data_IF_595135409804
#
_entry.id   IF_595135409804
#
_cell.length_a   1.000
_cell.length_b   1.000
_cell.length_c   1.000
_cell.angle_alpha   90.00
_cell.angle_beta   90.00
_cell.angle_gamma   90.00
#
_symmetry.space_group_name_H-M   'P 1'
#
loop_
_entity.id
_entity.type
_entity.pdbx_description
1 polymer ?
2 polymer ?
3 polymer ?
4 non-polymer ?
5 non-polymer ?
6 non-polymer ?
7 non-polymer ?
8 non-polymer ?
9 water ?
#
loop_
_entity_poly.entity_id
_entity_poly.type
_entity_poly.pdbx_seq_one_letter_code
_entity_poly.pdbx_strand_id
1 'polydeoxyribonucleotide' '(DG)(DG)(DG)(DG)(DT)(DG)(DT)(DG)(DG)(DT)(DA)(DDG)' ?
2 'polydeoxyribonucleotide' '(DC)(DA)(DT)(DC)(DG)(DC)(DT)(DA)(DC)(DC)(DA)(DC)(DA)(DC)(DC)(DC)(DC)' ?
#
# COMPACT_ATOMS: atom_id res chain seq x y z
N UNK C 2 -30.77 -3.66 -7.84
CA UNK C 2 -29.70 -2.63 -8.03
C UNK C 2 -28.28 -3.23 -7.88
N UNK C 3 -28.10 -4.53 -8.16
CA UNK C 3 -26.81 -5.22 -7.97
C UNK C 3 -26.23 -5.83 -9.27
N UNK C 4 -24.93 -5.59 -9.47
CA UNK C 4 -24.19 -6.05 -10.64
C UNK C 4 -23.42 -7.29 -10.21
N UNK C 5 -23.69 -8.41 -10.86
CA UNK C 5 -23.04 -9.69 -10.54
C UNK C 5 -21.77 -9.94 -11.38
N UNK C 6 -20.99 -10.94 -10.97
CA UNK C 6 -19.74 -11.25 -11.65
C UNK C 6 -19.88 -11.69 -13.11
N UNK C 7 -21.05 -12.19 -13.48
CA UNK C 7 -21.32 -12.57 -14.87
C UNK C 7 -21.97 -11.45 -15.69
N UNK C 8 -22.17 -10.28 -15.09
CA UNK C 8 -22.66 -9.10 -15.80
C UNK C 8 -21.47 -8.38 -16.48
N UNK C 9 -21.62 -7.90 -17.73
CA UNK C 9 -20.50 -7.16 -18.34
C UNK C 9 -19.99 -5.90 -17.60
N UNK C 10 -20.80 -5.32 -16.70
CA UNK C 10 -20.39 -4.14 -15.96
C UNK C 10 -19.59 -4.44 -14.68
N UNK C 11 -19.43 -5.73 -14.35
CA UNK C 11 -18.89 -6.09 -13.05
C UNK C 11 -17.55 -5.41 -12.71
N UNK C 12 -16.61 -5.49 -13.62
CA UNK C 12 -15.28 -5.01 -13.38
C UNK C 12 -15.29 -3.53 -13.15
N UNK C 13 -15.98 -2.83 -14.04
CA UNK C 13 -16.15 -1.39 -13.92
C UNK C 13 -16.75 -1.00 -12.57
N UNK C 14 -17.78 -1.72 -12.15
CA UNK C 14 -18.49 -1.41 -10.91
C UNK C 14 -17.64 -1.79 -9.67
N UNK C 15 -16.93 -2.91 -9.76
CA UNK C 15 -16.10 -3.37 -8.66
C UNK C 15 -14.95 -2.39 -8.44
N UNK C 16 -14.27 -2.05 -9.52
CA UNK C 16 -13.19 -1.10 -9.48
C UNK C 16 -13.63 0.31 -9.12
N UNK C 17 -14.85 0.71 -9.41
CA UNK C 17 -15.37 2.01 -8.96
C UNK C 17 -15.56 2.10 -7.43
N UNK C 18 -15.93 0.99 -6.80
CA UNK C 18 -16.08 0.89 -5.35
C UNK C 18 -14.88 0.43 -4.55
N UNK C 19 -13.90 -0.23 -5.18
CA UNK C 19 -12.80 -0.87 -4.47
C UNK C 19 -11.69 0.09 -4.10
N UNK C 20 -11.46 0.30 -2.81
CA UNK C 20 -10.46 1.25 -2.39
C UNK C 20 -9.06 0.70 -2.63
N UNK C 21 -8.89 -0.60 -2.51
CA UNK C 21 -7.60 -1.22 -2.80
C UNK C 21 -7.21 -1.14 -4.29
N UNK C 22 -8.19 -1.29 -5.18
CA UNK C 22 -7.93 -1.02 -6.59
C UNK C 22 -7.47 0.43 -6.77
N UNK C 23 -8.18 1.36 -6.13
CA UNK C 23 -7.84 2.78 -6.26
C UNK C 23 -6.42 3.06 -5.73
N UNK C 24 -6.04 2.45 -4.60
CA UNK C 24 -4.69 2.59 -4.07
C UNK C 24 -3.65 2.15 -5.09
N UNK C 25 -3.87 1.00 -5.71
CA UNK C 25 -2.97 0.47 -6.72
C UNK C 25 -2.91 1.28 -7.96
N UNK C 26 -4.06 1.68 -8.48
CA UNK C 26 -4.07 2.46 -9.70
C UNK C 26 -3.37 3.84 -9.49
N UNK C 27 -3.65 4.45 -8.34
CA UNK C 27 -3.06 5.74 -7.97
C UNK C 27 -1.54 5.66 -7.87
N UNK C 28 -1.08 4.60 -7.23
CA UNK C 28 0.34 4.31 -7.12
C UNK C 28 1.00 4.12 -8.50
N UNK C 29 0.36 3.31 -9.33
CA UNK C 29 0.82 3.09 -10.71
C UNK C 29 0.95 4.40 -11.46
N UNK C 30 -0.06 5.27 -11.36
CA UNK C 30 -0.04 6.58 -12.02
C UNK C 30 1.04 7.53 -11.48
N UNK C 31 1.29 7.49 -10.18
CA UNK C 31 2.31 8.34 -9.58
C UNK C 31 3.70 7.90 -10.03
N UNK C 32 3.95 6.60 -10.12
CA UNK C 32 5.26 6.12 -10.61
C UNK C 32 5.46 6.60 -12.04
N UNK C 33 4.42 6.48 -12.85
CA UNK C 33 4.43 6.99 -14.22
C UNK C 33 4.71 8.49 -14.36
N UNK C 34 4.03 9.31 -13.55
CA UNK C 34 4.30 10.74 -13.49
C UNK C 34 5.76 11.00 -13.16
N UNK C 35 6.30 10.27 -12.18
CA UNK C 35 7.71 10.45 -11.81
C UNK C 35 8.58 10.24 -13.04
N UNK C 36 8.36 9.13 -13.75
CA UNK C 36 9.17 8.82 -14.94
C UNK C 36 9.05 9.87 -16.02
N UNK C 37 7.85 10.41 -16.23
CA UNK C 37 7.60 11.44 -17.26
C UNK C 37 8.14 12.83 -16.86
N UNK C 38 7.95 13.21 -15.61
CA UNK C 38 8.49 14.46 -15.07
C UNK C 38 10.03 14.52 -15.04
N UNK C 39 10.69 13.36 -14.92
CA UNK C 39 12.14 13.29 -14.85
C UNK C 39 12.79 12.69 -16.11
N UNK C 40 12.15 12.82 -17.28
CA UNK C 40 12.68 12.23 -18.54
C UNK C 40 14.12 12.66 -18.79
N UNK C 41 14.37 13.97 -18.82
CA UNK C 41 15.71 14.51 -19.06
C UNK C 41 16.53 14.64 -17.76
N UNK C 42 15.86 14.97 -16.64
CA UNK C 42 16.55 15.27 -15.39
C UNK C 42 17.17 14.03 -14.73
N UNK C 43 18.43 13.74 -15.06
CA UNK C 43 19.19 12.65 -14.46
C UNK C 43 19.71 13.03 -13.07
N UNK C 44 18.87 12.84 -12.03
CA UNK C 44 19.30 13.08 -10.62
C UNK C 44 19.43 11.75 -9.87
N UNK C 45 20.66 11.39 -9.54
CA UNK C 45 20.94 10.12 -8.89
C UNK C 45 21.78 10.36 -7.64
N UNK C 46 21.65 9.43 -6.70
CA UNK C 46 22.34 9.49 -5.43
C UNK C 46 23.34 8.34 -5.45
N UNK C 47 24.57 8.62 -5.05
CA UNK C 47 25.63 7.63 -5.01
C UNK C 47 25.96 7.23 -3.57
N UNK C 48 26.71 6.14 -3.44
CA UNK C 48 27.05 5.65 -2.12
C UNK C 48 28.07 6.53 -1.36
N UNK C 49 28.56 7.59 -1.99
CA UNK C 49 29.43 8.58 -1.33
C UNK C 49 28.68 9.82 -0.82
N UNK C 50 27.39 9.95 -1.14
CA UNK C 50 26.60 11.13 -0.74
C UNK C 50 26.11 10.98 0.68
N UNK C 51 26.01 12.10 1.36
CA UNK C 51 25.33 12.21 2.63
C UNK C 51 23.97 12.80 2.31
N UNK C 52 22.93 12.27 2.93
CA UNK C 52 21.55 12.76 2.65
C UNK C 52 20.66 12.67 3.87
N UNK C 53 19.61 13.49 3.86
CA UNK C 53 18.52 13.38 4.82
C UNK C 53 17.24 12.98 4.09
N UNK C 54 16.52 12.05 4.73
CA UNK C 54 15.25 11.51 4.25
C UNK C 54 14.12 12.13 5.07
N UNK C 55 13.11 12.66 4.39
CA UNK C 55 11.86 13.12 5.01
C UNK C 55 10.78 12.19 4.51
N UNK C 56 10.28 11.34 5.40
CA UNK C 56 9.19 10.43 5.09
C UNK C 56 7.89 11.07 5.57
N UNK C 57 7.03 11.45 4.63
CA UNK C 57 5.86 12.31 4.90
C UNK C 57 4.57 11.59 4.53
N UNK C 58 3.61 11.50 5.44
CA UNK C 58 2.31 10.95 5.09
C UNK C 58 1.17 11.63 5.82
N UNK C 59 0.00 11.56 5.21
CA UNK C 59 -1.19 12.16 5.78
C UNK C 59 -1.65 11.37 6.98
N UNK C 60 -2.12 12.12 7.98
CA UNK C 60 -2.83 11.51 9.10
C UNK C 60 -4.26 11.15 8.67
N UNK C 61 -4.68 9.96 9.10
CA UNK C 61 -5.92 9.31 8.75
C UNK C 61 -6.52 9.81 7.45
N UNK C 62 -5.87 9.43 6.36
CA UNK C 62 -6.06 10.13 5.09
C UNK C 62 -7.53 10.11 4.65
N UNK C 63 -8.12 8.93 4.44
CA UNK C 63 -9.52 8.89 3.96
C UNK C 63 -10.47 9.55 4.96
N UNK C 64 -10.26 9.35 6.27
CA UNK C 64 -11.17 9.92 7.29
C UNK C 64 -11.15 11.43 7.25
N UNK C 65 -9.96 12.00 7.15
CA UNK C 65 -9.80 13.44 7.10
C UNK C 65 -10.48 14.05 5.87
N UNK C 66 -10.16 13.52 4.68
CA UNK C 66 -10.69 14.07 3.43
C UNK C 66 -12.21 13.84 3.27
N UNK C 67 -12.66 12.63 3.60
CA UNK C 67 -14.09 12.28 3.58
C UNK C 67 -14.90 13.16 4.52
N UNK C 68 -14.31 13.53 5.66
CA UNK C 68 -14.95 14.45 6.56
C UNK C 68 -15.02 15.86 5.97
N UNK C 69 -13.90 16.42 5.52
CA UNK C 69 -13.90 17.74 4.91
C UNK C 69 -14.81 17.83 3.66
N UNK C 70 -14.95 16.74 2.92
CA UNK C 70 -15.76 16.74 1.71
C UNK C 70 -17.15 16.14 1.91
N UNK C 71 -17.53 15.87 3.16
CA UNK C 71 -18.77 15.14 3.44
C UNK C 71 -20.03 15.88 2.98
N UNK C 72 -21.07 15.13 2.67
CA UNK C 72 -22.33 15.70 2.21
C UNK C 72 -23.14 16.32 3.34
N UNK C 73 -24.14 17.12 2.95
CA UNK C 73 -25.07 17.81 3.90
C UNK C 73 -25.68 16.89 4.96
N UNK C 74 -25.96 15.66 4.57
CA UNK C 74 -26.44 14.61 5.50
C UNK C 74 -25.54 14.36 6.72
N UNK C 75 -24.25 14.69 6.65
CA UNK C 75 -23.31 14.48 7.77
C UNK C 75 -22.80 15.78 8.40
N UNK C 76 -23.52 16.90 8.21
CA UNK C 76 -23.09 18.22 8.73
C UNK C 76 -22.86 18.26 10.23
N UNK C 77 -23.70 17.54 10.97
CA UNK C 77 -23.71 17.66 12.42
C UNK C 77 -22.45 17.09 13.10
N UNK C 78 -21.68 16.22 12.44
CA UNK C 78 -20.56 15.58 13.15
C UNK C 78 -19.30 16.44 13.21
N UNK C 79 -18.46 16.09 14.18
CA UNK C 79 -17.29 16.85 14.61
C UNK C 79 -16.07 15.92 14.62
N UNK C 80 -15.07 16.26 13.83
CA UNK C 80 -13.90 15.39 13.65
C UNK C 80 -12.99 15.32 14.88
N UNK C 81 -13.04 16.34 15.74
CA UNK C 81 -12.26 16.38 16.98
C UNK C 81 -12.95 15.59 18.13
N UNK C 82 -14.27 15.43 18.07
CA UNK C 82 -15.06 14.84 19.18
C UNK C 82 -15.63 13.44 18.89
N UNK C 83 -16.07 13.19 17.66
CA UNK C 83 -16.80 11.99 17.28
C UNK C 83 -15.88 10.89 16.72
N UNK C 84 -16.22 9.62 16.97
CA UNK C 84 -15.48 8.54 16.31
C UNK C 84 -16.01 8.32 14.88
N UNK C 85 -15.11 8.49 13.92
CA UNK C 85 -15.47 8.58 12.52
C UNK C 85 -14.67 7.56 11.75
N UNK C 86 -15.38 6.84 10.88
CA UNK C 86 -14.79 5.84 10.00
C UNK C 86 -15.35 6.02 8.58
N UNK C 87 -14.57 5.47 7.63
CA UNK C 87 -14.89 5.45 6.22
C UNK C 87 -15.05 3.99 5.84
N UNK C 88 -16.22 3.65 5.32
CA UNK C 88 -16.54 2.27 4.92
C UNK C 88 -17.75 2.25 3.96
N UNK C 89 -18.04 1.09 3.36
CA UNK C 89 -19.22 0.91 2.48
C UNK C 89 -20.47 0.50 3.23
N UNK C 90 -20.31 -0.41 4.19
CA UNK C 90 -21.40 -1.21 4.72
C UNK C 90 -21.72 -0.92 6.16
N UNK C 91 -22.45 -1.83 6.79
CA UNK C 91 -22.89 -1.64 8.17
C UNK C 91 -22.45 -2.76 9.11
N UNK C 92 -21.93 -3.87 8.58
CA UNK C 92 -21.61 -5.03 9.41
C UNK C 92 -20.18 -5.50 9.13
N UNK C 93 -19.99 -6.47 8.23
CA UNK C 93 -18.67 -7.01 7.94
C UNK C 93 -17.97 -6.22 6.83
N UNK C 94 -17.92 -4.90 7.00
CA UNK C 94 -17.37 -3.98 6.05
C UNK C 94 -16.10 -3.33 6.64
N UNK C 95 -15.00 -3.42 5.89
CA UNK C 95 -13.72 -2.84 6.26
C UNK C 95 -13.78 -1.35 6.53
N UNK C 96 -13.20 -0.98 7.65
CA UNK C 96 -12.89 0.38 7.94
C UNK C 96 -11.61 0.72 7.17
N UNK C 97 -11.73 1.51 6.12
CA UNK C 97 -10.57 1.91 5.33
C UNK C 97 -9.66 2.81 6.14
N UNK C 98 -10.28 3.76 6.86
CA UNK C 98 -9.56 4.73 7.67
C UNK C 98 -10.48 5.12 8.82
N UNK C 99 -9.91 5.30 10.00
CA UNK C 99 -10.65 5.86 11.17
C UNK C 99 -9.84 7.01 11.76
N UNK C 100 -10.54 8.01 12.30
CA UNK C 100 -9.88 9.16 12.93
C UNK C 100 -9.29 8.82 14.30
N UNK C 101 -8.50 9.74 14.86
CA UNK C 101 -7.78 9.45 16.10
C UNK C 101 -8.71 9.35 17.34
N UNK C 102 -9.91 9.89 17.28
CA UNK C 102 -10.88 9.69 18.34
C UNK C 102 -11.24 8.21 18.35
N UNK C 103 -11.69 7.70 17.21
CA UNK C 103 -12.01 6.28 17.08
C UNK C 103 -10.86 5.41 17.56
N UNK C 104 -9.64 5.78 17.23
CA UNK C 104 -8.45 5.06 17.66
C UNK C 104 -8.21 5.08 19.17
N UNK C 105 -8.68 6.10 19.87
CA UNK C 105 -8.51 6.17 21.34
C UNK C 105 -9.35 5.10 22.05
N UNK C 106 -10.43 4.63 21.40
CA UNK C 106 -11.22 3.50 21.91
C UNK C 106 -10.72 2.14 21.44
N UNK C 107 -9.62 2.06 20.73
CA UNK C 107 -9.13 0.79 20.21
C UNK C 107 -9.46 0.49 18.75
N UNK C 108 -10.27 1.32 18.08
CA UNK C 108 -10.67 1.05 16.66
C UNK C 108 -9.44 1.27 15.78
N UNK C 109 -9.29 0.41 14.77
CA UNK C 109 -8.10 0.39 13.92
C UNK C 109 -8.46 0.19 12.45
N UNK C 110 -7.66 0.75 11.56
CA UNK C 110 -7.79 0.53 10.11
C UNK C 110 -7.86 -0.96 9.79
N UNK C 111 -8.81 -1.39 8.95
CA UNK C 111 -8.95 -2.79 8.49
C UNK C 111 -9.89 -3.66 9.30
N UNK C 112 -10.38 -3.11 10.40
CA UNK C 112 -11.32 -3.73 11.30
C UNK C 112 -12.70 -3.64 10.64
N UNK C 113 -13.56 -4.64 10.88
CA UNK C 113 -14.91 -4.58 10.36
C UNK C 113 -15.69 -3.62 11.24
N UNK C 114 -16.66 -2.94 10.64
CA UNK C 114 -17.53 -2.02 11.38
C UNK C 114 -18.14 -2.64 12.63
N UNK C 115 -18.63 -3.87 12.49
CA UNK C 115 -19.38 -4.55 13.56
C UNK C 115 -18.51 -4.82 14.79
N UNK C 116 -17.27 -5.19 14.55
CA UNK C 116 -16.20 -5.34 15.56
C UNK C 116 -15.87 -4.00 16.23
N UNK C 117 -15.80 -2.93 15.44
CA UNK C 117 -15.53 -1.58 15.98
C UNK C 117 -16.63 -1.03 16.89
N UNK C 118 -17.89 -1.26 16.50
CA UNK C 118 -19.10 -0.90 17.31
C UNK C 118 -19.07 -1.38 18.75
N UNK C 119 -18.52 -2.57 18.96
CA UNK C 119 -18.46 -3.18 20.28
C UNK C 119 -17.43 -2.51 21.22
N UNK C 120 -16.48 -1.76 20.68
CA UNK C 120 -15.51 -1.05 21.48
C UNK C 120 -15.97 0.32 21.96
N UNK C 121 -17.11 0.78 21.48
CA UNK C 121 -17.68 2.03 21.96
C UNK C 121 -18.54 1.73 23.18
N UNK C 122 -18.26 2.38 24.32
CA UNK C 122 -19.28 2.36 25.38
C UNK C 122 -20.59 3.06 24.99
N UNK C 123 -21.68 2.63 25.64
CA UNK C 123 -23.04 3.09 25.35
C UNK C 123 -23.13 4.62 25.44
N UNK C 124 -24.01 5.19 24.61
CA UNK C 124 -24.13 6.64 24.48
C UNK C 124 -23.38 7.20 23.28
N UNK C 125 -22.29 6.54 22.86
CA UNK C 125 -21.44 7.02 21.76
C UNK C 125 -21.72 6.26 20.45
N UNK C 126 -22.08 7.01 19.42
CA UNK C 126 -22.39 6.48 18.09
C UNK C 126 -21.14 6.49 17.18
N UNK C 127 -20.90 5.40 16.47
CA UNK C 127 -19.90 5.37 15.39
C UNK C 127 -20.45 6.14 14.19
N UNK C 128 -19.74 7.15 13.70
CA UNK C 128 -20.13 7.85 12.48
C UNK C 128 -19.45 7.16 11.30
N UNK C 129 -20.22 6.74 10.30
CA UNK C 129 -19.72 6.12 9.05
C UNK C 129 -19.91 7.07 7.88
N UNK C 130 -18.79 7.42 7.25
CA UNK C 130 -18.80 8.33 6.11
C UNK C 130 -18.50 7.55 4.84
N UNK C 131 -19.12 7.96 3.72
CA UNK C 131 -18.76 7.35 2.46
C UNK C 131 -17.41 7.78 1.92
N UNK C 132 -16.92 6.96 1.00
CA UNK C 132 -15.70 7.24 0.26
C UNK C 132 -15.93 8.42 -0.70
N UNK C 133 -14.94 9.31 -0.78
CA UNK C 133 -14.91 10.42 -1.72
C UNK C 133 -13.64 10.25 -2.54
N UNK C 134 -13.69 9.33 -3.50
CA UNK C 134 -12.50 8.88 -4.21
C UNK C 134 -11.80 9.96 -5.03
N UNK C 135 -12.57 10.74 -5.78
CA UNK C 135 -12.03 11.80 -6.63
C UNK C 135 -11.37 12.87 -5.80
N UNK C 136 -11.96 13.15 -4.64
CA UNK C 136 -11.43 14.14 -3.69
C UNK C 136 -10.18 13.65 -2.98
N UNK C 137 -10.08 12.35 -2.71
CA UNK C 137 -8.83 11.78 -2.26
C UNK C 137 -7.69 12.11 -3.23
N UNK C 138 -7.95 11.95 -4.54
CA UNK C 138 -6.94 12.24 -5.58
C UNK C 138 -6.58 13.72 -5.68
N UNK C 139 -7.59 14.56 -5.59
CA UNK C 139 -7.36 16.03 -5.62
C UNK C 139 -6.49 16.48 -4.44
N UNK C 140 -6.72 15.93 -3.26
CA UNK C 140 -5.87 16.29 -2.11
C UNK C 140 -4.42 15.78 -2.28
N UNK C 141 -4.25 14.54 -2.75
CA UNK C 141 -2.92 14.00 -3.10
C UNK C 141 -2.16 14.89 -4.10
N UNK C 142 -2.86 15.35 -5.11
CA UNK C 142 -2.30 16.19 -6.13
C UNK C 142 -1.77 17.50 -5.51
N UNK C 143 -2.58 18.14 -4.66
CA UNK C 143 -2.17 19.33 -3.95
C UNK C 143 -0.95 19.07 -3.06
N UNK C 144 -0.95 17.94 -2.37
CA UNK C 144 0.23 17.45 -1.60
C UNK C 144 1.54 17.36 -2.43
N UNK C 145 1.50 16.61 -3.52
CA UNK C 145 2.69 16.38 -4.33
C UNK C 145 3.12 17.67 -4.98
N UNK C 146 2.14 18.45 -5.40
CA UNK C 146 2.40 19.77 -5.97
C UNK C 146 3.10 20.72 -4.95
N UNK C 147 2.64 20.72 -3.70
CA UNK C 147 3.26 21.49 -2.64
C UNK C 147 4.71 21.04 -2.40
N UNK C 148 4.93 19.72 -2.33
CA UNK C 148 6.30 19.20 -2.21
C UNK C 148 7.27 19.75 -3.26
N UNK C 149 6.85 19.78 -4.53
CA UNK C 149 7.70 20.31 -5.62
C UNK C 149 7.89 21.83 -5.50
N UNK C 150 6.80 22.55 -5.28
CA UNK C 150 6.81 23.99 -5.21
C UNK C 150 7.75 24.53 -4.11
N UNK C 151 7.88 23.82 -2.99
CA UNK C 151 8.84 24.21 -1.96
C UNK C 151 10.29 24.29 -2.46
N UNK C 152 10.65 23.44 -3.43
CA UNK C 152 11.93 23.49 -4.11
C UNK C 152 13.08 23.30 -3.10
N UNK C 153 12.96 22.26 -2.29
CA UNK C 153 13.98 21.91 -1.30
C UNK C 153 14.48 20.48 -1.38
N UNK C 154 13.90 19.62 -2.21
CA UNK C 154 14.32 18.23 -2.24
C UNK C 154 15.00 17.97 -3.56
N UNK C 155 16.01 17.12 -3.52
CA UNK C 155 16.70 16.68 -4.74
C UNK C 155 15.87 15.60 -5.41
N UNK C 156 15.11 14.83 -4.61
CA UNK C 156 14.30 13.70 -5.08
C UNK C 156 13.00 13.60 -4.29
N UNK C 157 11.88 13.43 -5.00
CA UNK C 157 10.56 13.19 -4.41
C UNK C 157 10.03 11.88 -4.97
N UNK C 158 9.89 10.88 -4.11
CA UNK C 158 9.58 9.53 -4.52
C UNK C 158 8.23 9.19 -3.96
N UNK C 159 7.27 8.85 -4.83
CA UNK C 159 5.93 8.51 -4.35
C UNK C 159 5.91 7.11 -3.77
N UNK C 160 5.30 6.98 -2.60
CA UNK C 160 5.11 5.68 -1.96
C UNK C 160 3.67 5.25 -2.15
N UNK C 161 2.76 6.20 -2.02
CA UNK C 161 1.33 5.94 -2.12
C UNK C 161 0.61 7.27 -2.39
N UNK C 162 -0.70 7.19 -2.55
CA UNK C 162 -1.58 8.33 -2.68
C UNK C 162 -1.29 9.40 -1.62
N UNK C 163 -0.96 9.00 -0.40
CA UNK C 163 -0.87 9.91 0.75
C UNK C 163 0.54 9.95 1.37
N UNK C 164 1.57 9.50 0.65
CA UNK C 164 2.85 9.23 1.28
C UNK C 164 4.00 9.32 0.31
N UNK C 165 5.05 10.01 0.75
CA UNK C 165 6.20 10.27 -0.10
C UNK C 165 7.49 10.27 0.72
N UNK C 166 8.57 9.82 0.07
CA UNK C 166 9.90 9.86 0.61
C UNK C 166 10.68 10.94 -0.14
N UNK C 167 11.04 11.98 0.58
CA UNK C 167 11.72 13.12 -0.01
C UNK C 167 13.15 13.19 0.50
N UNK C 168 14.09 13.39 -0.43
CA UNK C 168 15.52 13.29 -0.18
C UNK C 168 16.24 14.63 -0.39
N UNK C 169 17.03 15.02 0.59
CA UNK C 169 17.92 16.19 0.53
C UNK C 169 19.36 15.71 0.65
N UNK C 170 20.12 15.85 -0.43
CA UNK C 170 21.57 15.67 -0.39
C UNK C 170 22.14 16.88 0.36
N UNK C 171 23.07 16.62 1.27
CA UNK C 171 23.61 17.63 2.20
C UNK C 171 25.09 17.36 2.46
N UNK C 172 25.83 18.35 2.99
CA UNK C 172 27.23 18.07 3.31
C UNK C 172 27.35 17.13 4.49
N UNK C 173 28.43 16.38 4.54
CA UNK C 173 28.77 15.59 5.72
C UNK C 173 29.03 16.51 6.92
N UNK C 174 28.45 16.19 8.07
CA UNK C 174 28.74 16.90 9.32
C UNK C 174 28.42 18.41 9.24
N UNK C 175 27.13 18.73 9.21
CA UNK C 175 26.66 20.14 9.24
C UNK C 175 26.35 20.60 10.66
N UNK C 176 26.43 21.92 10.83
CA UNK C 176 26.23 22.58 12.12
C UNK C 176 24.72 22.68 12.38
N UNK C 177 24.31 22.30 13.59
CA UNK C 177 22.90 22.46 14.02
C UNK C 177 21.93 21.70 13.09
N UNK C 178 22.26 20.44 12.79
CA UNK C 178 21.46 19.60 11.89
C UNK C 178 20.03 19.33 12.45
N UNK C 179 19.92 19.08 13.76
CA UNK C 179 18.65 18.78 14.40
C UNK C 179 17.71 19.98 14.36
N UNK C 180 18.23 21.14 14.73
CA UNK C 180 17.42 22.34 14.73
C UNK C 180 17.09 22.85 13.34
N UNK C 181 18.02 22.76 12.39
CA UNK C 181 17.72 23.22 11.05
C UNK C 181 16.70 22.34 10.34
N UNK C 182 16.70 21.05 10.64
CA UNK C 182 15.78 20.11 10.01
C UNK C 182 14.42 20.14 10.69
N UNK C 183 14.38 20.48 11.99
CA UNK C 183 13.12 20.76 12.66
C UNK C 183 12.36 21.95 12.04
N UNK C 184 13.10 22.98 11.67
CA UNK C 184 12.52 24.14 10.98
C UNK C 184 11.88 23.73 9.66
N UNK C 185 12.60 22.96 8.84
CA UNK C 185 12.04 22.41 7.61
C UNK C 185 10.77 21.58 7.83
N UNK C 186 10.80 20.66 8.81
CA UNK C 186 9.63 19.83 9.15
C UNK C 186 8.43 20.69 9.48
N UNK C 187 8.64 21.77 10.24
CA UNK C 187 7.56 22.70 10.56
C UNK C 187 7.07 23.45 9.33
N UNK C 188 7.99 23.95 8.50
CA UNK C 188 7.61 24.64 7.26
C UNK C 188 6.76 23.73 6.32
N UNK C 189 7.14 22.45 6.22
CA UNK C 189 6.52 21.51 5.32
C UNK C 189 5.09 21.19 5.77
N UNK C 190 4.94 20.95 7.07
CA UNK C 190 3.65 20.68 7.68
C UNK C 190 2.65 21.81 7.51
N UNK C 191 3.11 23.04 7.63
CA UNK C 191 2.24 24.21 7.52
C UNK C 191 1.87 24.44 6.07
N UNK C 192 2.86 24.33 5.18
CA UNK C 192 2.61 24.44 3.74
C UNK C 192 1.63 23.42 3.20
N UNK C 193 1.72 22.17 3.66
CA UNK C 193 0.79 21.11 3.19
C UNK C 193 -0.62 21.33 3.76
N UNK C 194 -0.68 21.73 5.02
CA UNK C 194 -1.95 22.05 5.65
C UNK C 194 -2.70 23.15 4.90
N UNK C 195 -1.97 24.20 4.53
CA UNK C 195 -2.53 25.29 3.73
C UNK C 195 -2.85 24.81 2.31
N UNK C 196 -1.93 24.09 1.67
CA UNK C 196 -2.14 23.67 0.31
C UNK C 196 -3.26 22.67 0.09
N UNK C 197 -3.62 21.92 1.13
CA UNK C 197 -4.67 20.90 1.04
C UNK C 197 -5.97 21.37 1.67
N UNK C 198 -6.00 22.64 2.04
CA UNK C 198 -7.14 23.21 2.72
C UNK C 198 -7.57 22.40 3.94
N UNK C 199 -6.59 22.02 4.76
CA UNK C 199 -6.91 21.54 6.10
C UNK C 199 -6.57 20.13 6.47
N UNK C 200 -5.87 19.37 5.62
CA UNK C 200 -5.33 18.03 6.01
C UNK C 200 -3.96 18.12 6.65
N UNK C 201 -3.71 17.31 7.68
CA UNK C 201 -2.43 17.35 8.36
C UNK C 201 -1.56 16.21 7.94
N UNK C 202 -0.24 16.45 7.96
CA UNK C 202 0.77 15.43 7.70
C UNK C 202 1.71 15.27 8.90
N UNK C 203 2.28 14.08 9.05
CA UNK C 203 3.39 13.88 9.96
C UNK C 203 4.63 13.62 9.14
N UNK C 204 5.79 13.79 9.78
CA UNK C 204 7.08 13.68 9.13
C UNK C 204 8.01 12.92 10.02
N UNK C 205 8.65 11.89 9.46
CA UNK C 205 9.80 11.26 10.07
C UNK C 205 11.04 11.70 9.33
N UNK C 206 12.06 12.16 10.07
CA UNK C 206 13.27 12.67 9.45
C UNK C 206 14.49 11.96 10.04
N UNK C 207 15.29 11.36 9.17
CA UNK C 207 16.50 10.66 9.56
C UNK C 207 17.55 10.64 8.42
N UNK C 208 18.64 9.89 8.63
CA UNK C 208 19.67 9.70 7.60
C UNK C 208 19.66 8.26 7.07
N UNK C 209 18.51 7.59 7.23
CA UNK C 209 18.26 6.35 6.55
C UNK C 209 16.75 6.14 6.36
N UNK C 210 16.44 5.36 5.36
CA UNK C 210 15.06 5.08 5.00
C UNK C 210 14.36 4.42 6.16
N UNK C 211 15.01 3.41 6.73
CA UNK C 211 14.42 2.63 7.80
C UNK C 211 14.11 3.51 9.05
N UNK C 212 15.05 4.35 9.45
CA UNK C 212 14.81 5.19 10.61
C UNK C 212 13.79 6.27 10.35
N UNK C 213 13.78 6.80 9.14
CA UNK C 213 12.84 7.84 8.80
C UNK C 213 11.40 7.31 8.84
N UNK C 214 11.26 6.04 8.46
CA UNK C 214 9.98 5.34 8.55
C UNK C 214 9.57 5.14 10.00
N UNK C 215 10.49 4.67 10.86
CA UNK C 215 10.19 4.53 12.27
C UNK C 215 9.87 5.87 12.92
N UNK C 216 10.64 6.90 12.58
CA UNK C 216 10.42 8.25 13.10
C UNK C 216 9.05 8.80 12.73
N UNK C 217 8.59 8.51 11.51
CA UNK C 217 7.23 8.89 11.11
C UNK C 217 6.15 8.27 11.99
N UNK C 218 6.24 6.96 12.25
CA UNK C 218 5.28 6.28 13.14
C UNK C 218 5.25 6.93 14.52
N UNK C 219 6.42 7.21 15.09
CA UNK C 219 6.54 7.90 16.37
C UNK C 219 5.94 9.32 16.34
N UNK C 220 6.02 9.99 15.19
CA UNK C 220 5.50 11.37 15.06
C UNK C 220 3.96 11.46 15.04
N UNK C 221 3.26 10.39 14.63
CA UNK C 221 1.80 10.47 14.44
C UNK C 221 1.00 10.68 15.75
N UNK C 222 -0.11 11.42 15.75
CA UNK C 222 -0.63 12.18 14.61
C UNK C 222 -0.10 13.60 14.69
N UNK C 223 -0.08 14.29 13.55
CA UNK C 223 0.12 15.70 13.44
C UNK C 223 1.39 16.21 14.15
N UNK C 224 2.51 15.58 13.85
CA UNK C 224 3.80 15.96 14.43
C UNK C 224 4.97 15.55 13.54
N UNK C 225 6.17 15.77 14.04
CA UNK C 225 7.35 15.34 13.32
C UNK C 225 8.32 14.76 14.32
N UNK C 226 9.23 13.91 13.86
CA UNK C 226 10.27 13.33 14.69
C UNK C 226 11.56 13.21 13.89
N UNK C 227 12.65 13.62 14.53
CA UNK C 227 13.96 13.58 13.96
C UNK C 227 14.81 12.64 14.80
N UNK C 228 15.29 11.57 14.20
CA UNK C 228 16.18 10.62 14.87
C UNK C 228 17.20 10.14 13.84
N UNK C 229 18.40 10.69 13.91
CA UNK C 229 19.50 10.20 13.10
C UNK C 229 20.12 9.00 13.75
N UNK C 230 20.87 8.26 12.97
CA UNK C 230 21.61 7.10 13.48
C UNK C 230 22.34 7.44 14.80
N UNK C 231 22.99 8.58 14.83
CA UNK C 231 23.70 9.03 16.04
C UNK C 231 22.79 9.45 17.24
N UNK C 232 21.48 9.59 17.04
CA UNK C 232 20.52 9.85 18.13
C UNK C 232 19.89 8.55 18.68
N UNK C 233 20.30 7.38 18.22
CA UNK C 233 19.65 6.13 18.58
C UNK C 233 19.82 5.84 20.07
N UNK C 234 18.76 5.31 20.70
CA UNK C 234 18.72 5.02 22.13
C UNK C 234 17.81 3.83 22.38
N UNK C 235 17.97 3.19 23.55
CA UNK C 235 17.05 2.15 23.98
C UNK C 235 15.60 2.61 24.07
N UNK C 236 15.37 3.87 24.42
CA UNK C 236 14.02 4.42 24.57
C UNK C 236 13.31 4.57 23.21
N UNK C 237 14.08 4.93 22.18
CA UNK C 237 13.58 4.97 20.80
C UNK C 237 13.14 3.57 20.41
N UNK C 238 14.02 2.60 20.57
CA UNK C 238 13.74 1.23 20.14
C UNK C 238 12.62 0.58 20.91
N UNK C 239 12.47 0.97 22.18
CA UNK C 239 11.41 0.48 23.07
C UNK C 239 10.01 0.89 22.61
N UNK C 240 9.90 1.89 21.73
CA UNK C 240 8.62 2.43 21.28
C UNK C 240 7.97 1.70 20.09
N UNK C 241 8.64 0.71 19.51
CA UNK C 241 8.21 0.07 18.25
C UNK C 241 7.93 -1.41 18.38
N UNK C 242 6.83 -1.83 17.74
CA UNK C 242 6.49 -3.24 17.61
C UNK C 242 7.43 -3.83 16.57
N UNK C 243 7.56 -5.13 16.57
CA UNK C 243 8.41 -5.80 15.60
C UNK C 243 7.92 -5.59 14.17
N UNK C 244 6.61 -5.60 13.97
CA UNK C 244 6.03 -5.43 12.63
C UNK C 244 5.96 -3.95 12.17
N UNK C 245 6.51 -3.05 12.98
CA UNK C 245 6.85 -1.71 12.52
C UNK C 245 8.06 -1.71 11.58
N UNK C 246 8.93 -2.71 11.66
CA UNK C 246 10.01 -2.85 10.68
C UNK C 246 9.40 -3.08 9.29
N UNK C 247 9.91 -2.37 8.26
CA UNK C 247 9.42 -2.59 6.89
C UNK C 247 9.87 -3.99 6.39
N UNK C 248 8.94 -4.75 5.81
CA UNK C 248 9.18 -6.15 5.43
C UNK C 248 8.75 -7.16 6.48
N UNK C 249 8.32 -6.68 7.66
CA UNK C 249 7.83 -7.57 8.70
C UNK C 249 6.33 -7.37 8.86
N UNK C 250 5.59 -8.38 8.43
CA UNK C 250 4.13 -8.37 8.54
C UNK C 250 3.73 -9.50 9.43
N UNK C 251 2.43 -9.78 9.42
CA UNK C 251 1.77 -10.81 10.22
C UNK C 251 2.55 -12.14 10.33
N UNK C 252 2.98 -12.67 9.20
CA UNK C 252 3.60 -13.98 9.14
C UNK C 252 5.03 -13.99 9.69
N UNK C 253 5.81 -12.97 9.37
CA UNK C 253 7.18 -12.83 9.88
C UNK C 253 7.18 -12.50 11.38
N UNK C 254 6.21 -11.70 11.84
CA UNK C 254 6.02 -11.39 13.27
C UNK C 254 5.89 -12.69 14.08
N UNK C 255 5.01 -13.56 13.60
CA UNK C 255 4.72 -14.82 14.26
C UNK C 255 5.99 -15.68 14.40
N UNK C 256 6.80 -15.73 13.36
CA UNK C 256 8.08 -16.46 13.40
C UNK C 256 9.12 -15.83 14.33
N UNK C 257 9.21 -14.51 14.31
CA UNK C 257 10.08 -13.79 15.23
C UNK C 257 9.63 -13.92 16.69
N UNK C 258 8.32 -13.89 16.92
CA UNK C 258 7.79 -14.05 18.28
C UNK C 258 8.07 -15.46 18.80
N UNK C 259 8.01 -16.46 17.91
CA UNK C 259 8.28 -17.83 18.31
C UNK C 259 9.78 -18.04 18.67
N UNK C 260 10.66 -17.74 17.74
CA UNK C 260 12.10 -17.84 17.96
C UNK C 260 12.64 -17.06 19.16
N UNK C 261 12.14 -15.83 19.40
CA UNK C 261 12.75 -14.94 20.45
C UNK C 261 11.81 -14.68 21.61
N UNK C 262 10.80 -15.54 21.71
CA UNK C 262 9.88 -15.60 22.83
C UNK C 262 9.12 -14.30 23.11
N UNK C 263 8.35 -13.86 22.12
CA UNK C 263 7.44 -12.72 22.22
C UNK C 263 8.07 -11.47 22.83
N UNK C 264 9.12 -10.94 22.18
CA UNK C 264 9.62 -9.62 22.54
C UNK C 264 8.51 -8.60 22.39
N UNK C 265 8.39 -7.69 23.35
CA UNK C 265 7.32 -6.70 23.34
C UNK C 265 7.70 -5.55 22.44
N UNK C 266 8.99 -5.27 22.28
CA UNK C 266 9.44 -4.18 21.45
C UNK C 266 10.69 -4.55 20.68
N UNK C 267 11.12 -3.64 19.79
CA UNK C 267 12.38 -3.79 19.05
C UNK C 267 13.59 -3.76 19.97
N UNK C 268 13.48 -3.00 21.06
CA UNK C 268 14.54 -3.01 22.05
C UNK C 268 14.68 -4.35 22.75
N UNK C 269 13.57 -5.04 23.06
CA UNK C 269 13.65 -6.41 23.60
C UNK C 269 14.31 -7.33 22.58
N UNK C 270 13.95 -7.19 21.30
CA UNK C 270 14.55 -7.98 20.25
C UNK C 270 16.05 -7.67 20.07
N UNK C 271 16.44 -6.39 20.05
CA UNK C 271 17.89 -6.00 20.01
C UNK C 271 18.69 -6.76 21.07
N UNK C 272 18.18 -6.83 22.28
CA UNK C 272 18.86 -7.50 23.39
C UNK C 272 18.95 -9.02 23.23
N UNK C 273 17.96 -9.66 22.62
CA UNK C 273 17.87 -11.13 22.56
C UNK C 273 18.47 -11.77 21.31
N UNK C 274 18.62 -11.04 20.22
CA UNK C 274 18.84 -11.69 18.95
C UNK C 274 20.33 -11.92 18.65
N UNK C 275 20.58 -12.92 17.82
CA UNK C 275 21.84 -13.04 17.07
C UNK C 275 21.48 -13.10 15.58
N UNK C 276 22.40 -12.65 14.75
CA UNK C 276 22.21 -12.68 13.30
C UNK C 276 21.91 -14.08 12.82
N UNK C 277 22.61 -15.09 13.34
CA UNK C 277 22.41 -16.46 12.86
C UNK C 277 21.01 -17.00 13.23
N UNK C 278 20.53 -16.67 14.43
CA UNK C 278 19.17 -17.05 14.84
C UNK C 278 18.06 -16.36 14.02
N UNK C 279 18.32 -15.11 13.60
CA UNK C 279 17.40 -14.37 12.71
C UNK C 279 17.28 -15.06 11.37
N UNK C 280 18.43 -15.41 10.80
CA UNK C 280 18.47 -16.09 9.52
C UNK C 280 17.68 -17.40 9.54
N UNK C 281 17.88 -18.17 10.61
CA UNK C 281 17.12 -19.41 10.81
C UNK C 281 15.61 -19.19 10.95
N UNK C 282 15.22 -18.12 11.64
CA UNK C 282 13.80 -17.87 11.90
C UNK C 282 13.05 -17.40 10.66
N UNK C 283 13.64 -16.46 9.91
CA UNK C 283 12.95 -15.73 8.81
C UNK C 283 13.57 -15.77 7.39
N UNK C 284 14.75 -16.38 7.26
CA UNK C 284 15.46 -16.45 5.98
C UNK C 284 16.69 -15.58 6.00
N UNK C 285 17.60 -15.85 5.06
CA UNK C 285 18.90 -15.20 4.98
C UNK C 285 18.78 -13.70 4.68
N UNK C 286 18.01 -13.36 3.67
CA UNK C 286 17.89 -11.97 3.22
C UNK C 286 17.19 -11.06 4.26
N UNK C 287 16.02 -11.48 4.68
CA UNK C 287 15.18 -10.72 5.58
C UNK C 287 15.82 -10.65 6.98
N UNK C 288 16.47 -11.75 7.38
CA UNK C 288 17.26 -11.78 8.63
C UNK C 288 18.35 -10.75 8.62
N UNK C 289 19.06 -10.64 7.50
CA UNK C 289 20.11 -9.62 7.36
C UNK C 289 19.51 -8.20 7.38
N UNK C 290 18.42 -8.01 6.61
CA UNK C 290 17.70 -6.72 6.56
C UNK C 290 17.33 -6.24 7.96
N UNK C 291 16.78 -7.13 8.76
CA UNK C 291 16.37 -6.81 10.13
C UNK C 291 17.58 -6.47 11.02
N UNK C 292 18.64 -7.27 10.90
CA UNK C 292 19.88 -7.00 11.64
C UNK C 292 20.40 -5.61 11.30
N UNK C 293 20.41 -5.28 10.02
CA UNK C 293 20.78 -3.93 9.58
C UNK C 293 19.83 -2.84 10.11
N UNK C 294 18.52 -3.10 10.08
CA UNK C 294 17.56 -2.08 10.53
C UNK C 294 17.75 -1.73 12.01
N UNK C 295 18.08 -2.73 12.83
CA UNK C 295 18.31 -2.54 14.28
C UNK C 295 19.60 -1.77 14.59
N UNK C 296 20.41 -1.49 13.58
CA UNK C 296 21.52 -0.55 13.66
C UNK C 296 21.22 0.77 12.92
N UNK C 297 19.97 0.92 12.46
CA UNK C 297 19.53 2.09 11.74
C UNK C 297 19.99 2.21 10.31
N UNK C 298 20.39 1.09 9.71
CA UNK C 298 20.96 1.03 8.37
C UNK C 298 20.01 0.32 7.41
N UNK C 299 20.01 0.78 6.16
CA UNK C 299 19.23 0.18 5.08
C UNK C 299 19.98 -0.96 4.41
N UNK C 300 19.25 -1.94 3.94
CA UNK C 300 19.80 -3.00 3.13
C UNK C 300 19.99 -2.49 1.69
N UNK C 301 20.85 -3.17 0.92
CA UNK C 301 21.12 -2.78 -0.48
C UNK C 301 19.88 -2.73 -1.35
N UNK C 302 18.97 -3.67 -1.16
CA UNK C 302 17.75 -3.75 -1.92
C UNK C 302 16.88 -2.49 -1.73
N UNK C 303 16.67 -2.03 -0.49
CA UNK C 303 15.92 -0.79 -0.21
C UNK C 303 16.58 0.43 -0.83
N UNK C 304 17.92 0.47 -0.79
CA UNK C 304 18.70 1.60 -1.31
C UNK C 304 18.62 1.78 -2.83
N UNK C 305 18.24 0.72 -3.57
CA UNK C 305 18.03 0.83 -5.02
C UNK C 305 17.13 1.99 -5.43
N UNK C 306 16.12 2.32 -4.62
CA UNK C 306 15.25 3.43 -4.96
C UNK C 306 15.98 4.78 -4.92
N UNK C 307 16.94 4.94 -4.02
CA UNK C 307 17.80 6.14 -4.03
C UNK C 307 18.84 6.11 -5.15
N UNK C 308 19.45 4.95 -5.37
CA UNK C 308 20.54 4.85 -6.34
C UNK C 308 20.10 4.84 -7.80
N UNK C 309 18.86 4.40 -8.08
CA UNK C 309 18.38 4.31 -9.47
C UNK C 309 16.83 4.31 -9.50
N UNK C 310 16.22 5.45 -9.12
CA UNK C 310 14.75 5.45 -8.99
C UNK C 310 14.02 5.12 -10.30
N UNK C 311 14.52 5.59 -11.43
CA UNK C 311 13.93 5.29 -12.75
C UNK C 311 13.85 3.83 -13.07
N UNK C 312 14.88 3.07 -12.70
CA UNK C 312 14.84 1.64 -12.83
C UNK C 312 13.82 1.02 -11.88
N UNK C 313 13.88 1.39 -10.62
CA UNK C 313 12.98 0.79 -9.63
C UNK C 313 11.49 1.12 -9.91
N UNK C 314 11.20 2.36 -10.33
CA UNK C 314 9.81 2.76 -10.63
C UNK C 314 9.24 2.34 -12.02
N UNK C 315 10.09 1.87 -12.92
CA UNK C 315 9.70 1.24 -14.19
C UNK C 315 8.76 0.04 -13.94
N UNK C 316 7.56 0.08 -14.51
CA UNK C 316 6.63 -1.03 -14.40
C UNK C 316 7.10 -2.26 -15.16
N UNK C 317 7.19 -3.38 -14.46
CA UNK C 317 7.68 -4.63 -15.03
C UNK C 317 6.59 -5.68 -15.23
N UNK C 318 5.42 -5.48 -14.61
CA UNK C 318 4.26 -6.36 -14.85
C UNK C 318 2.94 -5.62 -14.70
N UNK C 319 1.87 -6.29 -15.10
CA UNK C 319 0.54 -5.71 -15.10
C UNK C 319 -0.46 -6.79 -14.80
N UNK C 320 -1.41 -6.55 -13.90
CA UNK C 320 -2.40 -7.56 -13.58
C UNK C 320 -3.68 -6.98 -12.97
N UNK C 321 -4.69 -7.83 -12.89
CA UNK C 321 -5.88 -7.60 -12.10
C UNK C 321 -6.08 -8.81 -11.21
N UNK C 322 -6.73 -8.56 -10.09
CA UNK C 322 -6.83 -9.54 -9.00
C UNK C 322 -8.20 -9.30 -8.37
N UNK C 323 -9.15 -10.23 -8.58
CA UNK C 323 -10.53 -10.09 -8.11
C UNK C 323 -10.93 -11.29 -7.26
N UNK C 324 -11.01 -11.03 -5.96
CA UNK C 324 -11.24 -12.02 -4.94
C UNK C 324 -12.45 -11.62 -4.10
N UNK C 325 -13.41 -10.93 -4.72
CA UNK C 325 -14.64 -10.54 -4.06
C UNK C 325 -15.73 -10.54 -5.08
N UNK C 326 -16.89 -11.08 -4.75
CA UNK C 326 -18.00 -11.20 -5.69
C UNK C 326 -17.91 -12.32 -6.73
N UNK C 327 -16.96 -13.24 -6.55
CA UNK C 327 -16.73 -14.31 -7.54
C UNK C 327 -17.61 -15.51 -7.19
N UNK C 328 -18.71 -15.65 -7.92
CA UNK C 328 -19.70 -16.73 -7.75
C UNK C 328 -20.20 -17.14 -9.12
N UNK C 329 -19.52 -18.08 -9.76
CA UNK C 329 -19.90 -18.58 -11.10
C UNK C 329 -20.54 -19.97 -10.98
N UNK C 330 -21.52 -20.23 -11.84
CA UNK C 330 -22.22 -21.53 -11.88
C UNK C 330 -21.54 -22.50 -12.88
N UNK C 331 -20.99 -21.98 -13.99
CA UNK C 331 -20.44 -22.81 -15.06
C UNK C 331 -19.21 -22.19 -15.76
N UNK C 332 -18.54 -23.00 -16.58
CA UNK C 332 -17.29 -22.63 -17.26
C UNK C 332 -17.49 -21.55 -18.34
N UNK C 333 -18.68 -21.51 -18.93
CA UNK C 333 -18.99 -20.48 -19.92
C UNK C 333 -18.89 -19.07 -19.34
N UNK C 334 -19.46 -18.87 -18.15
CA UNK C 334 -19.43 -17.55 -17.52
C UNK C 334 -18.00 -17.19 -17.09
N UNK C 335 -17.21 -18.18 -16.65
CA UNK C 335 -15.81 -17.99 -16.28
C UNK C 335 -15.02 -17.47 -17.49
N UNK C 336 -15.22 -18.12 -18.64
CA UNK C 336 -14.54 -17.75 -19.87
C UNK C 336 -14.84 -16.32 -20.29
N UNK C 337 -16.14 -15.96 -20.26
CA UNK C 337 -16.55 -14.57 -20.55
C UNK C 337 -15.87 -13.57 -19.61
N UNK C 338 -15.76 -13.91 -18.34
CA UNK C 338 -15.10 -13.03 -17.36
C UNK C 338 -13.59 -12.87 -17.66
N UNK C 339 -12.93 -13.98 -17.99
CA UNK C 339 -11.50 -13.97 -18.36
C UNK C 339 -11.25 -13.09 -19.58
N UNK C 340 -12.11 -13.26 -20.56
CA UNK C 340 -12.09 -12.43 -21.77
C UNK C 340 -12.25 -10.94 -21.46
N UNK C 341 -13.24 -10.58 -20.64
CA UNK C 341 -13.37 -9.16 -20.20
C UNK C 341 -12.14 -8.69 -19.44
N UNK C 342 -11.62 -9.54 -18.58
CA UNK C 342 -10.37 -9.24 -17.88
C UNK C 342 -9.19 -9.03 -18.79
N UNK C 343 -9.01 -9.91 -19.80
CA UNK C 343 -7.89 -9.73 -20.75
C UNK C 343 -8.02 -8.45 -21.53
N UNK C 344 -9.24 -8.08 -21.88
CA UNK C 344 -9.45 -6.86 -22.66
C UNK C 344 -9.12 -5.61 -21.88
N UNK C 345 -9.58 -5.57 -20.64
CA UNK C 345 -9.20 -4.50 -19.71
C UNK C 345 -7.67 -4.34 -19.61
N UNK C 346 -6.98 -5.44 -19.35
CA UNK C 346 -5.51 -5.40 -19.27
C UNK C 346 -4.87 -5.00 -20.57
N UNK C 347 -5.43 -5.48 -21.68
CA UNK C 347 -4.93 -5.06 -22.99
C UNK C 347 -5.10 -3.57 -23.28
N UNK C 348 -6.23 -3.00 -22.89
CA UNK C 348 -6.41 -1.54 -23.01
C UNK C 348 -5.34 -0.78 -22.21
N UNK C 349 -4.99 -1.23 -21.00
CA UNK C 349 -3.91 -0.61 -20.20
C UNK C 349 -2.54 -0.81 -20.81
N UNK C 350 -2.25 -2.04 -21.20
CA UNK C 350 -1.02 -2.37 -21.92
C UNK C 350 -0.88 -1.47 -23.17
N UNK C 351 -1.97 -1.31 -23.93
CA UNK C 351 -1.93 -0.48 -25.13
C UNK C 351 -1.81 1.01 -24.82
N UNK C 352 -2.39 1.48 -23.70
CA UNK C 352 -2.20 2.86 -23.25
C UNK C 352 -0.73 3.17 -23.04
N UNK C 353 -0.03 2.27 -22.35
CA UNK C 353 1.38 2.47 -22.00
C UNK C 353 2.41 2.02 -23.06
N UNK C 354 1.95 1.62 -24.26
CA UNK C 354 2.83 1.26 -25.41
C UNK C 354 3.80 0.11 -25.12
N UNK C 355 3.25 -0.99 -24.60
CA UNK C 355 4.03 -2.19 -24.37
C UNK C 355 3.31 -3.40 -24.88
N UNK C 356 4.05 -4.49 -25.01
CA UNK C 356 3.53 -5.80 -25.31
C UNK C 356 3.95 -6.73 -24.18
N UNK C 357 3.40 -7.94 -24.20
CA UNK C 357 3.69 -8.92 -23.16
C UNK C 357 4.08 -10.24 -23.82
N UNK C 358 5.03 -10.95 -23.20
CA UNK C 358 5.50 -12.25 -23.72
C UNK C 358 5.30 -13.40 -22.73
N UNK C 359 4.68 -13.12 -21.58
CA UNK C 359 4.43 -14.14 -20.57
C UNK C 359 3.24 -13.73 -19.70
N UNK C 360 2.38 -14.73 -19.40
CA UNK C 360 1.15 -14.53 -18.63
C UNK C 360 0.99 -15.57 -17.54
N UNK C 361 0.18 -15.23 -16.53
CA UNK C 361 -0.16 -16.14 -15.45
C UNK C 361 -1.62 -16.03 -15.09
N UNK C 362 -2.24 -17.17 -14.82
CA UNK C 362 -3.53 -17.23 -14.18
C UNK C 362 -3.41 -17.80 -12.78
N UNK C 363 -4.01 -17.10 -11.85
CA UNK C 363 -3.99 -17.45 -10.45
C UNK C 363 -5.43 -17.45 -9.98
N UNK C 364 -5.80 -18.47 -9.23
CA UNK C 364 -7.15 -18.59 -8.71
C UNK C 364 -7.15 -18.91 -7.24
N UNK C 365 -8.30 -18.68 -6.62
CA UNK C 365 -8.54 -19.04 -5.23
C UNK C 365 -9.72 -20.03 -5.22
N UNK C 366 -9.50 -21.18 -4.58
CA UNK C 366 -10.50 -22.23 -4.50
C UNK C 366 -10.95 -22.35 -3.06
N UNK C 367 -12.26 -22.45 -2.85
CA UNK C 367 -12.81 -22.77 -1.52
C UNK C 367 -12.09 -23.98 -0.89
N UNK C 368 -11.53 -23.84 0.32
CA UNK C 368 -10.95 -25.00 1.01
C UNK C 368 -12.01 -26.12 1.16
N UNK C 369 -11.53 -27.37 1.15
CA UNK C 369 -12.39 -28.58 1.34
C UNK C 369 -13.46 -28.38 2.44
N UNK C 370 -12.99 -27.95 3.62
CA UNK C 370 -13.82 -27.88 4.83
C UNK C 370 -14.39 -26.50 5.18
N UNK C 371 -14.05 -25.46 4.41
CA UNK C 371 -14.61 -24.11 4.63
C UNK C 371 -16.09 -24.05 4.22
N UNK C 372 -16.86 -23.11 4.81
CA UNK C 372 -18.27 -22.96 4.42
C UNK C 372 -18.51 -22.46 2.98
N UNK C 373 -19.61 -22.90 2.36
CA UNK C 373 -19.99 -22.43 1.02
C UNK C 373 -20.21 -20.91 1.02
N UNK C 374 -20.76 -20.36 2.09
CA UNK C 374 -20.92 -18.93 2.21
C UNK C 374 -20.15 -18.46 3.42
N UNK C 375 -19.09 -17.65 3.21
CA UNK C 375 -18.26 -17.16 4.32
C UNK C 375 -18.93 -16.05 5.12
N UNK C 376 -18.36 -15.68 6.25
CA UNK C 376 -19.04 -14.68 7.07
C UNK C 376 -19.15 -13.27 6.44
N UNK C 377 -18.17 -12.88 5.62
CA UNK C 377 -18.27 -11.63 4.84
C UNK C 377 -19.09 -11.88 3.60
N UNK C 378 -20.16 -11.13 3.41
CA UNK C 378 -20.97 -11.18 2.19
C UNK C 378 -20.12 -11.01 0.94
N UNK C 379 -20.23 -12.00 0.03
CA UNK C 379 -19.46 -12.09 -1.24
C UNK C 379 -17.93 -12.19 -1.05
N UNK C 380 -17.48 -12.44 0.18
CA UNK C 380 -16.07 -12.63 0.44
C UNK C 380 -15.58 -13.94 -0.14
N UNK C 381 -14.26 -14.09 -0.21
CA UNK C 381 -13.67 -15.32 -0.76
C UNK C 381 -13.63 -16.41 0.30
N UNK C 382 -13.55 -16.03 1.59
CA UNK C 382 -13.43 -16.97 2.70
C UNK C 382 -12.08 -17.66 2.70
N UNK C 383 -11.97 -18.72 3.50
CA UNK C 383 -10.74 -19.52 3.54
C UNK C 383 -10.60 -20.26 2.23
N UNK C 384 -9.44 -20.12 1.60
CA UNK C 384 -9.22 -20.67 0.26
C UNK C 384 -7.82 -21.19 0.11
N UNK C 385 -7.63 -22.10 -0.83
CA UNK C 385 -6.29 -22.46 -1.34
C UNK C 385 -6.02 -21.68 -2.62
N UNK C 386 -4.77 -21.31 -2.83
CA UNK C 386 -4.31 -20.49 -3.94
C UNK C 386 -3.47 -21.30 -4.93
N UNK C 387 -3.82 -21.28 -6.22
CA UNK C 387 -3.08 -22.02 -7.25
C UNK C 387 -2.79 -21.14 -8.47
N UNK C 388 -1.63 -21.32 -9.10
CA UNK C 388 -1.29 -20.57 -10.31
C UNK C 388 -0.53 -21.36 -11.39
N UNK C 389 -0.78 -21.02 -12.65
CA UNK C 389 -0.01 -21.53 -13.78
C UNK C 389 0.37 -20.39 -14.70
N UNK C 390 1.61 -20.42 -15.20
CA UNK C 390 2.09 -19.40 -16.13
C UNK C 390 2.34 -20.01 -17.49
N UNK C 391 2.54 -19.15 -18.47
CA UNK C 391 2.79 -19.60 -19.82
C UNK C 391 3.51 -18.52 -20.60
N UNK C 392 4.55 -18.93 -21.31
CA UNK C 392 5.26 -18.07 -22.24
C UNK C 392 4.54 -18.05 -23.59
N UNK C 393 4.35 -16.87 -24.15
CA UNK C 393 3.61 -16.70 -25.40
C UNK C 393 4.51 -16.78 -26.63
N UNK C 394 5.81 -16.58 -26.40
CA UNK C 394 6.77 -16.57 -27.45
C UNK C 394 7.13 -15.13 -27.72
N UNK C 395 6.75 -14.68 -28.91
CA UNK C 395 6.99 -13.29 -29.37
C UNK C 395 6.13 -12.39 -28.47
N UNK C 396 6.67 -11.24 -28.06
CA UNK C 396 5.82 -10.24 -27.41
C UNK C 396 4.63 -9.84 -28.31
N UNK C 397 3.46 -9.64 -27.70
CA UNK C 397 2.25 -9.37 -28.47
C UNK C 397 1.26 -8.62 -27.63
N UNK C 398 0.29 -8.03 -28.32
CA UNK C 398 -0.87 -7.45 -27.68
C UNK C 398 -2.15 -7.96 -28.37
N UNK C 399 -2.07 -9.14 -28.96
CA UNK C 399 -3.20 -9.72 -29.67
C UNK C 399 -4.08 -10.48 -28.71
N UNK C 400 -5.36 -10.09 -28.70
CA UNK C 400 -6.37 -10.68 -27.82
C UNK C 400 -6.48 -12.18 -28.03
N UNK C 401 -6.51 -12.62 -29.29
CA UNK C 401 -6.70 -14.05 -29.58
C UNK C 401 -5.66 -14.95 -28.96
N UNK C 402 -4.41 -14.52 -29.00
CA UNK C 402 -3.30 -15.28 -28.41
C UNK C 402 -3.44 -15.29 -26.87
N UNK C 403 -3.64 -14.10 -26.31
CA UNK C 403 -3.57 -13.88 -24.87
C UNK C 403 -4.72 -14.52 -24.12
N UNK C 404 -5.93 -14.26 -24.59
CA UNK C 404 -7.12 -14.75 -23.92
C UNK C 404 -7.30 -16.24 -24.05
N UNK C 405 -7.00 -16.78 -25.23
CA UNK C 405 -7.06 -18.24 -25.44
C UNK C 405 -6.13 -18.96 -24.49
N UNK C 406 -4.92 -18.44 -24.39
CA UNK C 406 -3.96 -18.99 -23.44
C UNK C 406 -4.42 -18.86 -21.99
N UNK C 407 -5.04 -17.74 -21.60
CA UNK C 407 -5.57 -17.61 -20.18
C UNK C 407 -6.65 -18.62 -19.86
N UNK C 408 -7.56 -18.78 -20.81
CA UNK C 408 -8.65 -19.74 -20.64
C UNK C 408 -8.15 -21.17 -20.57
N UNK C 409 -7.09 -21.44 -21.32
CA UNK C 409 -6.45 -22.76 -21.31
C UNK C 409 -5.82 -22.99 -19.93
N UNK C 410 -5.09 -21.97 -19.45
CA UNK C 410 -4.52 -22.05 -18.10
C UNK C 410 -5.58 -22.34 -17.03
N UNK C 411 -6.78 -21.77 -17.17
CA UNK C 411 -7.85 -22.06 -16.20
C UNK C 411 -8.18 -23.55 -16.29
N UNK C 412 -8.28 -24.07 -17.51
CA UNK C 412 -8.52 -25.52 -17.70
C UNK C 412 -7.42 -26.40 -17.09
N UNK C 413 -6.16 -26.02 -17.23
CA UNK C 413 -5.09 -26.84 -16.66
C UNK C 413 -5.22 -26.89 -15.13
N UNK C 414 -5.69 -25.80 -14.49
CA UNK C 414 -5.87 -25.77 -13.00
C UNK C 414 -7.06 -26.55 -12.44
N UNK C 415 -8.03 -26.91 -13.27
CA UNK C 415 -9.08 -27.86 -12.85
C UNK C 415 -10.02 -27.50 -11.72
N UNK C 416 -10.20 -26.21 -11.43
CA UNK C 416 -11.12 -25.78 -10.37
C UNK C 416 -12.56 -25.76 -10.91
N UNK C 417 -13.48 -26.51 -10.28
CA UNK C 417 -14.87 -26.38 -10.76
C UNK C 417 -15.34 -24.93 -10.56
N UNK C 418 -16.05 -24.36 -11.54
CA UNK C 418 -16.57 -22.99 -11.42
C UNK C 418 -17.16 -22.62 -10.06
N UNK C 419 -17.97 -23.50 -9.48
CA UNK C 419 -18.67 -23.21 -8.22
C UNK C 419 -17.80 -23.24 -6.98
N UNK C 420 -16.57 -23.76 -7.09
CA UNK C 420 -15.60 -23.69 -6.00
C UNK C 420 -14.70 -22.44 -6.12
N UNK C 421 -14.78 -21.72 -7.23
CA UNK C 421 -13.94 -20.56 -7.49
C UNK C 421 -14.36 -19.41 -6.59
N UNK C 422 -13.41 -18.85 -5.84
CA UNK C 422 -13.68 -17.66 -5.05
C UNK C 422 -12.83 -16.45 -5.47
N UNK C 423 -11.94 -16.63 -6.44
CA UNK C 423 -11.03 -15.56 -6.82
C UNK C 423 -10.20 -15.86 -8.05
N UNK C 424 -9.97 -14.82 -8.86
CA UNK C 424 -9.20 -14.91 -10.10
C UNK C 424 -8.25 -13.71 -10.23
N UNK C 425 -7.00 -13.98 -10.64
CA UNK C 425 -6.07 -12.96 -11.10
C UNK C 425 -5.51 -13.34 -12.46
N UNK C 426 -5.38 -12.32 -13.31
CA UNK C 426 -4.86 -12.42 -14.64
C UNK C 426 -3.67 -11.47 -14.70
N UNK C 427 -2.52 -11.99 -15.13
CA UNK C 427 -1.24 -11.26 -15.03
C UNK C 427 -0.48 -11.33 -16.34
N UNK C 428 0.06 -10.18 -16.77
CA UNK C 428 1.06 -10.09 -17.80
C UNK C 428 2.41 -9.89 -17.09
N UNK C 429 3.25 -10.93 -17.08
CA UNK C 429 4.43 -10.99 -16.21
C UNK C 429 5.68 -10.33 -16.82
N UNK C 430 5.78 -10.26 -18.14
CA UNK C 430 6.99 -9.72 -18.81
C UNK C 430 6.53 -8.73 -19.85
N UNK C 431 6.99 -7.50 -19.73
CA UNK C 431 6.57 -6.43 -20.61
C UNK C 431 7.73 -6.01 -21.48
N UNK C 432 7.42 -5.67 -22.73
CA UNK C 432 8.42 -5.23 -23.69
C UNK C 432 7.93 -3.94 -24.32
N UNK C 433 8.85 -3.00 -24.49
CA UNK C 433 8.52 -1.68 -25.00
C UNK C 433 8.26 -1.69 -26.49
N UNK C 434 7.46 -0.69 -26.90
CA UNK C 434 7.22 -0.28 -28.28
C UNK C 434 6.14 -1.18 -28.86
#
# INVERSE_FOLDING_TARGET
KRIVACDDPDFLTSYFAHSRLHHLSAWKANLKDKFLNENIHKYTKITDKDTYIIFHIDFDCFFATVAYLCRSSSFSACDFKRDPIVVCHGTKNSDIASCNYVARSYGIKNGMWVSQAEKMLPNGIKLISLPYTFEQFQLKSEAFYSTLKRLNIFNLILPISIDEAVCVRIIPDNIHNTNTLNARLCEEIRQEIFQGTNGCTVSIGCSDSLVLARLALKMAKPNGYNITFKSNLSEEFWSSFKLDDLPGVGHSTLSRLESTFDSPHSLNDLRKRYTLDALKASVGSKLGMKIHLALQGQDDEESLKILYDPKEVLQRKSLSIDINWGIRFKNITQVDLFIERGCQYLLEKLNEINKTTSQITLKLMRRCKDAPIEPPKYMGMGRCDSFSRSSRLGIPTNEFGIIATEMKSLYRTLGCPPMELRGLALQFNKLVDV
#
